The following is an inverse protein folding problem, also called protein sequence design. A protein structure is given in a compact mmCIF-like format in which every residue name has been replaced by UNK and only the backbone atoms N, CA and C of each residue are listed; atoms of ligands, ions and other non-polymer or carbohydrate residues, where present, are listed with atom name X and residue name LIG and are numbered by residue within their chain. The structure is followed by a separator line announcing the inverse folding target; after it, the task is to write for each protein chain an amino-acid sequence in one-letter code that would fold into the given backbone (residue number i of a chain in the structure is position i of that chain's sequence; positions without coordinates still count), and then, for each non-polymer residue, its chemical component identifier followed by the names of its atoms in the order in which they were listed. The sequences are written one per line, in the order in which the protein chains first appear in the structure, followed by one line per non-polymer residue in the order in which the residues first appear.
data_IF_790148888733
#
_entry.id   IF_790148888733
#
_cell.length_a   1.000
_cell.length_b   1.000
_cell.length_c   1.000
_cell.angle_alpha   90.00
_cell.angle_beta   90.00
_cell.angle_gamma   90.00
#
_symmetry.space_group_name_H-M   'P 1'
#
loop_
_entity.id
_entity.type
_entity.pdbx_description
1 polymer ?
#
# COMPACT_ATOMS: atom_id res chain seq x y z
N UNK A 1 -30.44 48.49 -38.70
CA UNK A 1 -29.42 48.24 -37.80
C UNK A 1 -30.32 47.15 -36.79
N UNK A 2 -31.23 45.79 -36.98
CA UNK A 2 -31.90 44.96 -36.24
C UNK A 2 -32.20 43.92 -36.16
N UNK A 3 -31.38 43.19 -37.57
CA UNK A 3 -31.54 41.78 -37.93
C UNK A 3 -30.50 40.79 -37.56
N UNK A 4 -29.61 41.03 -36.67
CA UNK A 4 -28.31 40.64 -36.58
C UNK A 4 -28.28 39.88 -35.16
N UNK A 5 -29.13 40.55 -34.05
CA UNK A 5 -28.85 40.25 -33.01
C UNK A 5 -29.74 38.94 -32.27
N UNK A 6 -30.79 38.52 -32.69
CA UNK A 6 -31.43 37.16 -32.38
C UNK A 6 -30.69 35.43 -32.98
N UNK A 7 -29.64 35.67 -33.92
CA UNK A 7 -28.63 34.74 -34.15
C UNK A 7 -27.97 33.98 -33.11
N UNK A 8 -27.22 34.95 -32.87
CA UNK A 8 -26.79 34.69 -31.49
C UNK A 8 -26.96 33.61 -30.28
N UNK A 9 -28.48 34.21 -30.07
CA UNK A 9 -28.68 33.95 -28.86
C UNK A 9 -30.18 32.34 -29.33
N UNK A 10 -29.72 32.14 -29.89
CA UNK A 10 -30.58 30.74 -30.21
C UNK A 10 -29.16 29.46 -30.48
N UNK A 11 -27.70 29.71 -30.50
CA UNK A 11 -26.71 29.27 -30.61
C UNK A 11 -26.44 28.89 -28.79
N UNK A 12 -26.88 29.75 -28.28
CA UNK A 12 -26.26 29.55 -26.57
C UNK A 12 -27.16 28.74 -25.71
N UNK A 13 -28.67 28.54 -26.58
CA UNK A 13 -29.69 27.19 -25.59
C UNK A 13 -29.60 26.14 -26.28
N UNK A 14 -29.20 25.56 -27.05
CA UNK A 14 -29.39 23.88 -27.20
C UNK A 14 -27.83 23.15 -27.22
N UNK A 15 -27.01 23.86 -26.30
CA UNK A 15 -25.60 23.25 -25.32
C UNK A 15 -25.93 22.92 -23.88
N UNK A 16 -27.52 22.87 -23.96
CA UNK A 16 -27.78 22.26 -22.46
C UNK A 16 -28.34 20.47 -22.56
N UNK A 17 -28.02 20.31 -23.50
CA UNK A 17 -28.34 19.10 -23.51
C UNK A 17 -27.25 17.78 -23.64
N UNK A 18 -27.17 16.65 -22.73
CA UNK A 18 -25.68 16.22 -22.18
C UNK A 18 -24.63 16.45 -21.62
N UNK A 19 -25.33 16.63 -20.44
CA UNK A 19 -24.40 16.10 -19.19
C UNK A 19 -25.49 15.18 -18.44
N UNK A 20 -25.06 14.01 -19.23
CA UNK A 20 -25.82 12.64 -18.32
C UNK A 20 -24.21 12.67 -17.69
N UNK A 21 -24.99 13.33 -16.36
CA UNK A 21 -24.57 12.26 -15.01
C UNK A 21 -24.32 10.81 -15.18
N UNK A 22 -23.66 9.89 -15.81
CA UNK A 22 -22.98 8.87 -15.73
C UNK A 22 -23.22 8.32 -13.88
N UNK A 23 -23.70 8.06 -13.45
CA UNK A 23 -23.90 7.79 -12.14
C UNK A 23 -23.28 6.28 -12.30
N UNK A 24 -22.13 5.97 -12.59
CA UNK A 24 -21.20 5.12 -12.45
C UNK A 24 -21.64 4.35 -11.08
N UNK A 25 -21.84 3.28 -11.32
CA UNK A 25 -22.68 2.56 -9.74
C UNK A 25 -20.84 2.86 -9.56
N UNK A 26 -20.89 2.74 -8.53
CA UNK A 26 -19.31 3.25 -7.84
C UNK A 26 -18.97 1.46 -6.84
N UNK A 27 -19.29 0.43 -7.89
CA UNK A 27 -18.15 -0.71 -7.78
C UNK A 27 -17.14 -0.65 -7.04
N UNK A 28 -17.20 -0.04 -6.31
CA UNK A 28 -16.01 0.31 -5.39
C UNK A 28 -15.03 -1.16 -4.69
N UNK A 29 -14.10 -1.80 -5.44
CA UNK A 29 -13.70 -3.20 -4.95
C UNK A 29 -13.03 -2.53 -3.89
N UNK A 30 -12.66 -3.45 -2.70
CA UNK A 30 -11.85 -3.18 -1.32
C UNK A 30 -10.39 -3.85 -1.62
N UNK A 31 -9.58 -2.93 -1.37
CA UNK A 31 -8.10 -3.82 -1.05
C UNK A 31 -7.72 -3.42 0.44
N UNK A 32 -6.62 -4.33 0.77
CA UNK A 32 -6.65 -3.58 2.13
C UNK A 32 -4.61 -3.87 2.35
N UNK A 33 -4.74 -2.52 3.11
CA UNK A 33 -3.02 -2.61 3.33
C UNK A 33 -2.62 -2.75 4.56
N UNK A 34 -1.89 -3.86 4.85
CA UNK A 34 -1.60 -4.64 5.89
C UNK A 34 -0.03 -4.05 6.63
N UNK A 35 -0.11 -3.41 7.75
CA UNK A 35 1.26 -2.77 8.75
C UNK A 35 1.45 -3.76 9.70
N UNK A 36 2.56 -5.01 9.64
CA UNK A 36 2.77 -5.49 10.52
C UNK A 36 3.75 -4.48 11.49
N UNK A 37 3.50 -4.48 12.79
CA UNK A 37 4.27 -3.57 13.71
C UNK A 37 5.90 -3.95 14.38
N UNK A 38 6.78 -3.02 14.02
CA UNK A 38 8.14 -3.72 14.36
C UNK A 38 8.16 -4.08 16.03
N UNK A 39 9.01 -5.12 16.59
CA UNK A 39 8.98 -5.44 17.43
C UNK A 39 10.09 -5.87 18.23
N UNK A 40 10.56 -5.96 19.54
CA UNK A 40 11.25 -6.95 20.40
C UNK A 40 10.82 -7.52 21.74
N UNK A 41 11.56 -8.69 22.35
CA UNK A 41 10.51 -9.30 22.97
C UNK A 41 11.09 -8.66 24.59
N UNK A 42 10.28 -8.31 25.34
CA UNK A 42 10.48 -7.61 26.76
C UNK A 42 11.87 -8.55 27.24
N UNK A 43 12.29 -7.81 28.48
CA UNK A 43 13.68 -8.29 29.17
C UNK A 43 13.57 -9.70 29.74
N UNK A 44 12.38 -10.36 30.16
CA UNK A 44 11.94 -11.51 30.54
C UNK A 44 11.95 -12.77 29.54
N UNK A 45 11.91 -12.25 28.31
CA UNK A 45 11.62 -12.68 27.47
C UNK A 45 12.54 -13.03 25.72
N UNK A 46 14.10 -12.43 26.46
CA UNK A 46 14.85 -11.99 25.60
C UNK A 46 15.28 -13.60 25.37
N UNK A 47 15.63 -14.32 25.86
CA UNK A 47 16.61 -15.58 25.73
C UNK A 47 15.48 -16.95 24.90
N UNK A 48 14.02 -16.46 24.95
CA UNK A 48 13.25 -17.85 24.18
C UNK A 48 12.28 -17.01 23.23
N UNK A 49 12.58 -15.93 22.79
CA UNK A 49 12.19 -14.79 21.80
C UNK A 49 13.24 -13.68 21.06
N UNK A 50 13.28 -14.19 20.02
CA UNK A 50 13.78 -13.06 19.07
C UNK A 50 13.45 -11.90 18.48
N UNK A 51 14.19 -10.78 18.07
CA UNK A 51 13.53 -9.49 17.74
C UNK A 51 12.81 -10.01 16.38
N UNK A 52 11.84 -8.64 16.07
CA UNK A 52 10.96 -8.92 14.30
C UNK A 52 11.22 -8.07 13.60
N UNK A 53 11.25 -8.53 12.38
CA UNK A 53 11.64 -7.54 11.43
C UNK A 53 12.72 -6.46 11.51
N UNK A 54 13.38 -6.79 12.56
CA UNK A 54 15.05 -5.55 12.61
C UNK A 54 14.61 -4.96 13.83
N UNK A 55 13.57 -5.39 14.63
CA UNK A 55 13.57 -4.76 16.04
C UNK A 55 12.54 -3.61 15.79
N UNK A 56 12.28 -2.60 16.36
CA UNK A 56 11.41 -1.97 17.07
C UNK A 56 10.89 -0.82 15.85
N UNK A 57 11.77 -0.54 15.07
CA UNK A 57 11.34 -0.02 14.16
C UNK A 57 11.16 -0.67 12.60
N UNK A 58 10.95 -2.35 12.96
CA UNK A 58 11.21 -3.14 12.02
C UNK A 58 9.61 -3.14 11.93
N UNK A 59 9.39 -4.18 10.84
CA UNK A 59 7.26 -4.12 10.83
C UNK A 59 8.06 -4.66 9.22
N UNK A 60 6.67 -4.68 8.47
CA UNK A 60 6.39 -5.27 7.12
C UNK A 60 5.01 -4.98 6.49
N UNK A 61 4.90 -4.26 5.42
CA UNK A 61 3.75 -4.32 4.90
C UNK A 61 3.36 -4.79 3.42
N UNK A 62 2.41 -4.96 3.24
CA UNK A 62 1.80 -5.97 2.29
C UNK A 62 0.53 -5.37 1.84
N UNK A 63 -0.28 -5.67 0.63
CA UNK A 63 -1.20 -5.07 -0.07
C UNK A 63 -2.16 -6.95 0.05
N UNK A 64 -3.34 -6.48 0.17
CA UNK A 64 -4.38 -7.95 0.43
C UNK A 64 -5.32 -7.30 -1.11
N UNK A 65 -5.58 -8.03 -1.68
CA UNK A 65 -6.43 -8.49 -3.28
C UNK A 65 -6.61 -10.02 -3.36
N UNK A 66 -7.39 -10.13 -4.08
CA UNK A 66 -7.77 -11.39 -4.87
C UNK A 66 -7.55 -12.43 -4.08
N UNK A 67 -7.83 -12.51 -2.84
CA UNK A 67 -7.88 -13.85 -1.42
C UNK A 67 -6.34 -14.07 -1.10
N UNK A 68 -5.19 -13.11 -2.18
CA UNK A 68 -3.88 -13.77 -1.47
C UNK A 68 -3.33 -11.53 -1.09
N UNK A 69 -2.23 -11.80 0.15
CA UNK A 69 -1.31 -10.85 0.86
C UNK A 69 0.04 -10.77 0.02
N UNK A 70 0.36 -9.77 -0.60
CA UNK A 70 1.37 -9.73 -1.71
C UNK A 70 2.22 -8.92 -0.60
N UNK A 71 3.39 -8.77 -0.31
CA UNK A 71 4.90 -8.25 0.33
C UNK A 71 5.99 -8.17 -0.36
N UNK A 72 6.65 -7.18 -0.46
CA UNK A 72 8.28 -7.23 -1.10
C UNK A 72 9.51 -7.83 0.21
N UNK A 73 9.79 -8.60 -0.10
CA UNK A 73 10.88 -9.53 0.96
C UNK A 73 12.34 -9.09 0.59
N UNK A 74 13.53 -9.27 1.68
CA UNK A 74 14.46 -9.41 1.16
C UNK A 74 14.27 -11.06 0.14
N UNK A 75 15.62 -11.39 -0.92
CA UNK A 75 15.72 -12.82 -1.39
C UNK A 75 17.81 -13.02 -1.28
N UNK A 76 17.64 -13.46 -0.15
CA UNK A 76 19.37 -13.79 0.30
C UNK A 76 19.49 -12.35 0.82
N UNK A 77 20.85 -11.79 0.62
CA UNK A 77 21.75 -11.52 1.89
C UNK A 77 21.74 -9.71 1.21
N UNK A 78 20.78 -9.14 2.63
CA UNK A 78 20.96 -7.52 2.24
C UNK A 78 22.04 -6.78 1.54
N UNK A 79 21.80 -6.03 0.06
CA UNK A 79 22.67 -5.01 -0.06
C UNK A 79 22.54 -4.28 0.78
N UNK A 80 23.44 -3.01 0.63
CA UNK A 80 23.68 -1.89 1.17
C UNK A 80 22.81 -0.30 0.48
N UNK A 81 23.38 -1.05 -0.73
CA UNK A 81 22.52 -0.10 -1.96
C UNK A 81 22.72 -1.07 -3.04
N UNK A 82 21.29 -0.49 -4.31
CA UNK A 82 20.98 -1.31 -5.02
C UNK A 82 21.76 -1.85 -6.20
N UNK A 83 21.72 -3.17 -6.22
CA UNK A 83 22.61 -3.76 -7.38
C UNK A 83 21.57 -4.54 -9.08
N UNK A 84 22.32 -4.81 -9.50
CA UNK A 84 21.71 -5.22 -10.74
C UNK A 84 21.29 -6.84 -10.77
N UNK A 85 22.16 -7.36 -9.89
CA UNK A 85 21.43 -9.10 -9.45
C UNK A 85 20.98 -8.47 -8.50
N UNK A 86 19.70 -9.07 -8.43
CA UNK A 86 18.40 -8.29 -7.27
C UNK A 86 18.57 -9.80 -5.96
N UNK A 87 18.60 -9.19 -5.06
CA UNK A 87 18.46 -10.02 -3.91
C UNK A 87 17.08 -9.51 -3.45
N UNK A 88 16.21 -9.89 -4.00
CA UNK A 88 14.49 -9.26 -3.54
C UNK A 88 13.54 -10.46 -4.01
N UNK A 89 12.53 -10.54 -3.72
CA UNK A 89 11.57 -11.16 -4.03
C UNK A 89 9.89 -10.28 -3.83
N UNK A 90 8.41 -10.30 -4.44
CA UNK A 90 7.44 -10.57 -4.07
C UNK A 90 6.94 -12.03 -3.35
N UNK A 91 6.57 -11.71 -2.22
CA UNK A 91 5.71 -13.50 -1.91
C UNK A 91 4.30 -12.88 -1.71
N UNK A 92 4.05 -13.89 -2.36
CA UNK A 92 2.47 -13.99 -2.79
C UNK A 92 1.78 -15.22 -1.79
N UNK A 93 0.95 -14.82 -0.58
CA UNK A 93 0.79 -15.89 0.51
C UNK A 93 -1.32 -15.57 0.30
N UNK A 94 -1.91 -16.76 0.25
CA UNK A 94 -3.02 -16.97 0.41
C UNK A 94 -2.78 -16.15 1.73
N UNK A 95 -4.73 -15.64 1.94
CA UNK A 95 -5.00 -15.00 3.25
C UNK A 95 -5.12 -15.84 4.10
N UNK A 96 -5.86 -16.89 4.23
CA UNK A 96 -5.44 -17.92 5.56
C UNK A 96 -4.41 -17.63 6.08
N UNK A 97 -3.23 -18.34 5.38
CA UNK A 97 -1.91 -18.26 5.79
C UNK A 97 -1.90 -17.26 6.51
N UNK A 98 -1.75 -15.86 6.36
CA UNK A 98 -1.61 -14.79 6.50
C UNK A 98 -1.79 -14.54 8.10
N UNK A 99 -3.52 -14.70 7.42
CA UNK A 99 -4.41 -14.67 9.16
C UNK A 99 -4.14 -15.56 10.13
N UNK A 100 -3.41 -17.00 9.92
CA UNK A 100 -2.77 -17.87 10.88
C UNK A 100 -1.24 -17.40 11.87
N UNK A 101 -0.45 -16.78 10.54
CA UNK A 101 0.98 -16.20 10.56
C UNK A 101 1.15 -14.98 11.63
N UNK A 102 -0.05 -13.90 11.17
CA UNK A 102 -0.23 -12.93 12.25
C UNK A 102 -1.07 -13.05 13.55
N UNK A 103 -1.66 -14.05 14.09
CA UNK A 103 -2.77 -14.15 14.86
C UNK A 103 -2.50 -13.72 16.33
N UNK A 104 -1.07 -13.65 16.65
CA UNK A 104 -0.51 -12.95 17.51
C UNK A 104 0.51 -11.31 17.93
N UNK A 105 0.42 -11.24 16.51
CA UNK A 105 0.81 -10.02 15.47
C UNK A 105 0.23 -9.14 15.99
N UNK A 106 1.06 -7.40 16.61
CA UNK A 106 0.36 -6.20 16.07
C UNK A 106 0.41 -6.12 14.70
N UNK A 107 -1.02 -5.58 14.73
CA UNK A 107 -0.80 -5.12 13.32
C UNK A 107 -2.11 -3.76 12.97
N UNK A 108 -1.95 -3.09 12.00
CA UNK A 108 -2.43 -2.13 11.23
C UNK A 108 -3.64 -2.20 10.17
N UNK A 109 -4.66 -2.56 9.37
CA UNK A 109 -5.44 -2.67 8.64
C UNK A 109 -5.68 -1.68 7.93
N UNK A 110 -5.53 -0.54 6.72
CA UNK A 110 -6.29 0.00 6.23
C UNK A 110 -7.05 -0.31 5.03
N UNK A 111 -8.56 -0.51 4.66
CA UNK A 111 -9.02 -0.92 3.93
C UNK A 111 -9.68 -0.13 2.89
N UNK A 112 -8.86 0.07 1.50
CA UNK A 112 -8.84 1.33 1.18
C UNK A 112 -10.44 0.68 -0.31
N UNK A 113 -10.96 1.38 -0.63
CA UNK A 113 -12.17 1.72 -1.47
C UNK A 113 -11.31 2.08 -2.82
N UNK A 114 -11.34 1.27 -4.13
CA UNK A 114 -10.77 1.40 -5.71
C UNK A 114 -11.66 1.03 -6.19
N UNK A 115 -11.48 1.76 -7.75
CA UNK A 115 -12.21 1.53 -9.12
C UNK A 115 -11.76 0.02 -9.29
N UNK A 116 -12.91 -1.08 -10.16
CA UNK A 116 -12.31 -1.87 -10.93
C UNK A 116 -11.20 -1.91 -11.49
N UNK A 117 -10.74 -1.07 -12.66
CA UNK A 117 -9.79 -0.37 -13.14
C UNK A 117 -8.64 -0.42 -12.42
N UNK A 118 -8.51 -0.06 -11.12
CA UNK A 118 -7.15 0.13 -10.32
C UNK A 118 -7.28 -1.00 -10.01
N UNK A 119 -7.98 -1.68 -9.52
CA UNK A 119 -8.04 -3.39 -8.91
C UNK A 119 -7.33 -4.14 -9.82
N UNK A 120 -8.00 -4.15 -11.39
CA UNK A 120 -7.24 -4.92 -12.09
C UNK A 120 -6.09 -4.37 -12.66
N UNK A 121 -5.53 -3.21 -12.26
CA UNK A 121 -4.18 -2.77 -12.39
C UNK A 121 -3.19 -3.77 -11.21
N UNK A 122 -3.68 -3.57 -10.36
CA UNK A 122 -2.62 -4.16 -8.98
C UNK A 122 -2.91 -5.46 -9.11
N UNK A 123 -3.89 -6.13 -9.37
CA UNK A 123 -3.22 -7.77 -9.65
C UNK A 123 -2.48 -8.12 -10.84
N UNK A 124 -2.18 -7.09 -12.02
CA UNK A 124 -1.43 -7.06 -13.10
C UNK A 124 -0.32 -6.77 -12.12
N UNK A 125 0.03 -5.50 -11.63
CA UNK A 125 1.40 -5.23 -11.05
C UNK A 125 1.84 -6.46 -10.13
N UNK A 126 1.20 -7.19 -9.26
CA UNK A 126 1.26 -8.29 -8.58
C UNK A 126 1.52 -9.63 -9.30
N UNK A 127 1.25 -9.90 -10.25
CA UNK A 127 1.53 -11.18 -11.13
C UNK A 127 2.83 -11.37 -11.40
N UNK A 128 2.91 -9.68 -12.13
CA UNK A 128 4.35 -9.35 -12.97
C UNK A 128 5.75 -9.30 -11.91
N UNK A 129 5.10 -8.96 -10.58
CA UNK A 129 6.22 -8.31 -9.61
C UNK A 129 6.12 -9.95 -8.73
N UNK A 130 5.40 -10.85 -8.47
CA UNK A 130 5.76 -12.04 -7.88
C UNK A 130 6.72 -12.84 -8.81
N UNK A 131 6.71 -12.40 -10.44
CA UNK A 131 7.65 -13.38 -11.48
C UNK A 131 8.65 -12.75 -11.82
N UNK A 132 8.99 -11.44 -11.54
CA UNK A 132 10.09 -10.88 -12.37
C UNK A 132 10.06 -9.34 -11.17
N UNK A 133 10.61 -9.74 -9.96
CA UNK A 133 10.82 -8.07 -9.22
C UNK A 133 11.60 -7.14 -9.75
N UNK A 134 11.12 -5.71 -10.11
CA UNK A 134 11.41 -4.41 -10.49
C UNK A 134 13.11 -4.15 -10.27
N UNK A 135 12.81 -4.09 -8.65
CA UNK A 135 14.06 -3.71 -8.18
C UNK A 135 14.69 -4.27 -7.10
N UNK A 136 15.88 -4.16 -6.33
CA UNK A 136 16.34 -4.90 -5.63
C UNK A 136 16.19 -4.26 -4.04
N UNK A 137 16.35 -5.38 -2.95
CA UNK A 137 15.70 -5.39 -1.69
C UNK A 137 17.24 -4.71 -1.12
N UNK A 138 17.21 -3.45 -0.45
CA UNK A 138 18.81 -2.95 -0.24
C UNK A 138 18.53 -1.91 0.57
N UNK A 139 19.46 -1.67 1.77
CA UNK A 139 19.22 -0.96 3.23
C UNK A 139 19.25 0.39 2.73
N UNK A 140 19.97 1.01 2.07
CA UNK A 140 19.44 2.49 1.20
C UNK A 140 18.84 2.24 0.09
N UNK A 141 17.61 1.53 -0.20
CA UNK A 141 16.94 1.46 -1.74
C UNK A 141 15.71 1.00 -1.72
N UNK A 142 15.02 0.12 -2.41
CA UNK A 142 13.61 -0.30 -2.34
C UNK A 142 13.48 -1.33 -0.95
N UNK A 143 12.43 -1.01 -0.39
CA UNK A 143 11.86 -1.89 0.61
C UNK A 143 10.76 -2.17 0.77
N UNK A 144 10.31 -2.91 1.70
CA UNK A 144 8.43 -3.13 1.74
C UNK A 144 7.90 -1.94 1.57
N UNK A 145 8.04 -0.89 2.22
CA UNK A 145 7.45 1.00 2.45
C UNK A 145 7.70 1.45 1.23
N UNK A 146 8.34 1.70 0.60
CA UNK A 146 8.87 1.99 -0.31
C UNK A 146 8.17 1.12 -1.88
N UNK A 147 8.42 0.03 -1.66
CA UNK A 147 7.65 -0.96 -2.95
C UNK A 147 6.22 -0.86 -2.49
N UNK A 148 5.46 -0.92 -1.42
CA UNK A 148 4.13 -0.65 -1.05
C UNK A 148 3.63 0.76 -1.91
N UNK A 149 4.09 1.77 -1.29
CA UNK A 149 3.81 3.04 -1.51
C UNK A 149 4.13 3.21 -3.38
N UNK A 150 5.01 2.39 -3.94
CA UNK A 150 5.15 2.61 -5.49
C UNK A 150 3.98 1.76 -6.11
N UNK A 151 3.40 0.93 -5.71
CA UNK A 151 2.43 0.20 -6.02
C UNK A 151 1.32 0.83 -5.51
N UNK A 152 0.72 1.21 -4.87
CA UNK A 152 -0.24 2.38 -4.41
C UNK A 152 -0.66 3.61 -5.46
N UNK A 153 0.80 4.14 -5.53
CA UNK A 153 1.11 5.04 -6.64
C UNK A 153 0.49 4.97 -8.07
N UNK A 154 1.13 3.41 -8.80
CA UNK A 154 0.68 3.35 -10.20
C UNK A 154 -0.99 2.79 -10.39
N UNK A 155 -1.42 2.60 -9.15
CA UNK A 155 -2.88 2.63 -9.21
C UNK A 155 -3.79 3.42 -8.76
N UNK A 156 -2.88 4.68 -8.81
CA UNK A 156 -3.79 6.35 -7.94
C UNK A 156 -4.40 6.31 -6.80
N UNK A 157 -3.68 5.42 -6.05
CA UNK A 157 -4.56 5.74 -4.73
C UNK A 157 -3.47 6.83 -4.28
N UNK A 158 -2.30 6.79 -4.71
CA UNK A 158 -1.57 8.28 -3.55
C UNK A 158 -0.66 8.62 -4.49
N UNK A 159 -0.12 9.75 -4.84
CA UNK A 159 0.85 10.84 -5.51
C UNK A 159 1.92 9.66 -6.04
N UNK A 160 2.13 9.37 -7.64
CA UNK A 160 2.96 8.58 -7.38
C UNK A 160 4.41 9.39 -7.38
N UNK A 161 5.35 8.80 -7.28
CA UNK A 161 6.49 9.09 -7.05
C UNK A 161 8.12 8.00 -7.01
N UNK A 162 8.89 8.86 -8.57
CA UNK A 162 10.07 8.03 -8.92
C UNK A 162 10.66 7.52 -7.34
N UNK A 163 11.82 6.13 -7.58
CA UNK A 163 11.62 5.26 -6.69
C UNK A 163 12.93 6.15 -5.71
N UNK A 164 13.85 6.93 -6.25
CA UNK A 164 14.86 7.25 -5.31
C UNK A 164 14.23 8.65 -4.54
N UNK A 165 12.66 9.36 -4.87
CA UNK A 165 12.12 10.01 -3.91
C UNK A 165 11.09 9.68 -3.31
N UNK A 166 10.63 8.71 -3.66
CA UNK A 166 9.96 7.40 -2.48
C UNK A 166 10.90 6.84 -1.55
N UNK A 167 11.98 6.41 -1.56
CA UNK A 167 12.54 5.73 -0.74
C UNK A 167 13.42 6.80 0.07
N UNK A 168 13.19 7.79 -0.15
CA UNK A 168 13.55 8.71 0.62
C UNK A 168 12.52 8.93 2.21
N UNK A 169 11.45 9.15 1.12
CA UNK A 169 10.01 9.02 1.91
C UNK A 169 9.18 8.09 2.71
N UNK A 170 10.03 7.00 2.18
CA UNK A 170 8.75 5.43 2.61
C UNK A 170 9.93 4.98 2.89
N UNK A 171 10.86 4.79 3.91
CA UNK A 171 12.05 4.02 4.18
C UNK A 171 11.69 2.92 4.84
N UNK A 172 11.13 3.33 6.00
CA UNK A 172 10.28 2.56 7.00
C UNK A 172 8.97 2.04 7.18
N UNK A 173 8.69 1.38 7.40
CA UNK A 173 7.29 0.90 7.47
C UNK A 173 5.98 1.99 7.75
N UNK A 174 6.56 2.30 9.06
CA UNK A 174 5.67 3.36 10.02
C UNK A 174 5.68 4.29 9.13
N UNK A 175 6.42 5.43 8.70
CA UNK A 175 6.47 6.42 7.71
C UNK A 175 5.16 6.16 6.79
N UNK A 176 5.07 5.05 6.07
CA UNK A 176 4.28 4.99 5.19
C UNK A 176 2.80 4.59 6.01
N UNK A 177 2.65 3.92 7.23
CA UNK A 177 1.57 3.51 7.97
C UNK A 177 1.12 5.12 8.28
N UNK A 178 1.92 6.03 8.97
CA UNK A 178 1.34 7.48 9.46
C UNK A 178 0.44 8.09 8.46
N UNK A 179 0.88 7.80 7.27
CA UNK A 179 0.42 8.88 5.90
C UNK A 179 -0.67 7.94 5.52
N UNK A 180 -0.87 6.66 5.52
CA UNK A 180 -2.04 5.82 4.88
C UNK A 180 -2.93 6.37 5.93
N UNK A 181 -2.69 6.75 7.29
CA UNK A 181 -3.71 6.44 8.56
C UNK A 181 -4.41 8.44 8.27
N UNK A 182 -3.54 8.89 8.11
CA UNK A 182 -4.31 10.17 7.65
C UNK A 182 -4.75 10.87 7.02
N UNK A 183 -4.15 9.88 5.36
CA UNK A 183 -5.01 9.40 4.18
C UNK A 183 -6.82 8.93 4.31
N UNK A 184 -6.69 7.99 5.38
CA UNK A 184 -7.82 7.22 5.97
C UNK A 184 -8.50 7.81 6.69
N UNK A 185 -8.47 8.88 7.70
CA UNK A 185 -8.86 9.92 8.18
C UNK A 185 -9.92 10.74 7.61
N UNK A 186 -8.86 11.64 6.57
CA UNK A 186 -9.15 12.53 5.56
C UNK A 186 -10.63 11.69 4.95
N UNK A 187 -9.79 10.07 4.31
CA UNK A 187 -11.52 9.96 2.93
C UNK A 187 -12.18 8.88 3.46
N UNK A 188 -12.26 8.85 5.29
CA UNK A 188 -12.80 8.02 6.18
C UNK A 188 -13.26 6.43 5.38
N UNK A 189 -11.79 6.37 5.25
CA UNK A 189 -11.07 4.34 5.11
C UNK A 189 -11.85 3.62 6.43
N UNK A 190 -12.18 2.88 6.58
CA UNK A 190 -11.79 1.66 7.76
C UNK A 190 -10.50 1.41 8.30
N UNK A 191 -10.13 1.55 9.20
CA UNK A 191 -9.06 1.05 9.66
C UNK A 191 -9.19 0.08 11.12
N UNK A 192 -8.57 -0.97 10.53
CA UNK A 192 -8.77 -2.16 11.57
C UNK A 192 -7.49 -2.54 12.05
N UNK A 193 -7.33 -2.57 13.55
CA UNK A 193 -6.03 -3.00 14.68
C UNK A 193 -6.15 -3.95 15.53
N UNK A 194 -5.27 -4.91 15.58
CA UNK A 194 -5.14 -5.59 16.38
C UNK A 194 -3.83 -5.82 17.19
N UNK A 195 -4.20 -6.02 18.31
CA UNK A 195 -3.34 -5.74 19.41
C UNK A 195 -1.91 -7.20 19.60
N UNK A 196 -0.75 -7.11 19.92
CA UNK A 196 0.01 -8.05 19.70
C UNK A 196 0.38 -8.36 21.12
N UNK A 197 0.79 -9.35 21.29
CA UNK A 197 0.75 -10.62 22.71
C UNK A 197 1.79 -9.69 23.30
N UNK A 198 1.71 -9.41 25.01
CA UNK A 198 2.06 -9.00 25.75
C UNK A 198 3.72 -9.48 26.49
N UNK A 199 3.70 -10.43 25.92
CA UNK A 199 5.49 -10.38 25.85
C UNK A 199 6.72 -9.45 25.42
N UNK A 200 6.00 -8.58 24.39
CA UNK A 200 6.77 -7.64 23.61
C UNK A 200 6.23 -6.34 23.90
N UNK A 201 7.36 -5.87 22.92
CA UNK A 201 7.64 -4.59 23.24
C UNK A 201 7.56 -3.99 21.72
N UNK A 202 6.15 -3.14 21.27
CA UNK A 202 5.36 -3.12 19.95
C UNK A 202 6.39 -1.74 19.73
N UNK A 203 5.86 -1.62 18.40
CA UNK A 203 6.18 -0.31 18.21
C UNK A 203 5.15 0.63 18.06
N UNK A 204 5.43 2.23 18.00
CA UNK A 204 3.74 3.07 18.23
C UNK A 204 3.87 3.90 17.54
N UNK A 205 2.46 4.21 17.07
CA UNK A 205 2.29 5.10 16.48
C UNK A 205 2.49 6.81 16.17
#
# INVERSE_FOLDING_TARGET
MKKCMYVLIAILLTAKVYAQSDTVANDSVKIKVHFLYGSKPKKKHKETEKPWFGGIHGGHVSIEAGGNVVGFEPFGSLHIVSKSKLHSEFVSEPLQEWVQDTATLKYTTIVIPISKTQYDSLLKIHAAYTTSPPYDYAFLGMRCASATYEILGRIGVVDYKPNTKNVAVNFYPKKLRQKLLKLAEHKGYEVIRQEGRTTRIWEED
#
